data_IF_832607078883
#
_entry.id   IF_832607078883
#
_cell.length_a   1.000
_cell.length_b   1.000
_cell.length_c   1.000
_cell.angle_alpha   90.00
_cell.angle_beta   90.00
_cell.angle_gamma   90.00
#
_symmetry.space_group_name_H-M   'P 1'
#
loop_
_entity.id
_entity.type
_entity.pdbx_description
1 polymer ?
#
# COMPACT_ATOMS: atom_id res chain seq x y z
N UNK A 1 -36.66 50.76 -13.59
CA UNK A 1 -35.56 50.04 -12.76
C UNK A 1 -35.59 48.67 -13.00
N UNK A 2 -36.12 48.23 -14.01
CA UNK A 2 -36.53 46.46 -14.40
C UNK A 2 -35.26 45.73 -15.54
N UNK A 3 -34.56 46.64 -15.96
CA UNK A 3 -33.80 46.09 -16.45
C UNK A 3 -32.14 45.54 -15.84
N UNK A 4 -31.89 46.22 -14.48
CA UNK A 4 -31.12 46.00 -13.33
C UNK A 4 -31.40 44.25 -13.01
N UNK A 5 -32.96 44.81 -12.43
CA UNK A 5 -33.38 43.53 -11.85
C UNK A 5 -33.53 42.16 -12.64
N UNK A 6 -33.99 42.78 -14.46
CA UNK A 6 -33.97 41.12 -15.43
C UNK A 6 -32.34 40.63 -15.29
N UNK A 7 -31.34 41.59 -15.60
CA UNK A 7 -30.22 41.43 -15.94
C UNK A 7 -29.21 40.38 -14.50
N UNK A 8 -29.68 41.01 -13.50
CA UNK A 8 -29.88 40.21 -12.38
C UNK A 8 -30.13 38.81 -12.18
N UNK A 9 -31.42 38.63 -12.70
CA UNK A 9 -32.21 37.22 -12.94
C UNK A 9 -31.19 36.40 -13.72
N UNK A 10 -30.89 36.78 -15.05
CA UNK A 10 -30.25 36.10 -16.47
C UNK A 10 -29.05 36.06 -15.84
N UNK A 11 -28.12 36.67 -15.12
CA UNK A 11 -27.24 36.07 -14.61
C UNK A 11 -27.00 35.12 -13.62
N UNK A 12 -27.95 35.16 -12.77
CA UNK A 12 -28.18 33.98 -11.73
C UNK A 12 -28.51 32.57 -12.35
N UNK A 13 -29.33 33.13 -13.30
CA UNK A 13 -29.77 31.96 -14.36
C UNK A 13 -28.62 31.22 -15.42
N UNK A 14 -27.81 31.66 -15.38
CA UNK A 14 -26.82 31.92 -16.00
C UNK A 14 -25.59 30.89 -15.30
N UNK A 15 -25.32 31.40 -13.87
CA UNK A 15 -24.49 30.43 -12.98
C UNK A 15 -25.05 29.27 -12.87
N UNK A 16 -26.78 29.56 -12.39
CA UNK A 16 -27.11 27.95 -12.15
C UNK A 16 -27.00 26.84 -13.03
N UNK A 17 -27.16 27.00 -14.06
CA UNK A 17 -27.57 26.73 -15.21
C UNK A 17 -25.46 25.64 -16.06
N UNK A 18 -24.76 26.64 -15.37
CA UNK A 18 -23.25 26.53 -15.39
C UNK A 18 -22.97 25.40 -14.20
N UNK A 19 -23.80 25.36 -13.58
CA UNK A 19 -23.64 24.64 -11.50
C UNK A 19 -24.43 23.46 -11.96
N UNK A 20 -25.46 23.39 -12.36
CA UNK A 20 -26.41 21.96 -12.21
C UNK A 20 -25.86 20.59 -13.09
N UNK A 21 -25.34 20.88 -14.84
CA UNK A 21 -24.29 20.04 -14.49
C UNK A 21 -23.44 19.11 -14.40
N UNK A 22 -22.44 20.29 -13.68
CA UNK A 22 -20.96 19.93 -13.03
C UNK A 22 -21.05 19.04 -11.66
N UNK A 23 -22.11 19.70 -10.81
CA UNK A 23 -22.22 19.29 -9.21
C UNK A 23 -22.11 17.44 -9.17
N UNK A 24 -23.45 16.82 -10.14
CA UNK A 24 -23.49 15.65 -9.51
C UNK A 24 -22.21 14.94 -10.15
N UNK A 25 -21.94 15.36 -10.96
CA UNK A 25 -20.53 14.59 -11.83
C UNK A 25 -19.46 14.47 -10.76
N UNK A 26 -19.18 15.89 -10.39
CA UNK A 26 -18.33 16.51 -9.51
C UNK A 26 -18.04 15.63 -8.35
N UNK A 27 -19.58 15.32 -7.53
CA UNK A 27 -19.32 14.72 -6.07
C UNK A 27 -18.99 13.28 -6.12
N UNK A 28 -19.80 12.75 -7.44
CA UNK A 28 -19.82 11.14 -7.58
C UNK A 28 -18.03 10.63 -7.67
N UNK A 29 -17.36 11.55 -9.01
CA UNK A 29 -15.90 11.16 -8.94
C UNK A 29 -15.08 11.67 -7.81
N UNK A 30 -15.00 12.92 -7.11
CA UNK A 30 -14.75 12.94 -5.96
C UNK A 30 -14.98 11.73 -4.21
N UNK A 31 -16.20 11.19 -4.29
CA UNK A 31 -16.64 10.05 -3.66
C UNK A 31 -15.82 9.12 -3.73
N UNK A 32 -15.85 8.43 -5.15
CA UNK A 32 -14.94 7.28 -5.62
C UNK A 32 -13.36 7.71 -5.56
N UNK A 33 -12.88 9.10 -5.59
CA UNK A 33 -11.37 8.85 -5.54
C UNK A 33 -11.44 9.14 -4.00
N UNK A 34 -11.87 9.63 -3.66
CA UNK A 34 -11.70 9.29 -1.49
C UNK A 34 -11.95 7.43 -1.47
N UNK A 35 -12.94 7.52 -1.83
CA UNK A 35 -12.85 5.78 -1.40
C UNK A 35 -11.56 5.07 -2.09
N UNK A 36 -11.17 4.90 -2.98
CA UNK A 36 -10.08 4.42 -3.90
C UNK A 36 -8.60 4.74 -2.67
N UNK A 37 -8.19 6.31 -2.32
CA UNK A 37 -7.60 7.12 -1.42
C UNK A 37 -7.60 5.76 -0.26
N UNK A 38 -8.73 5.89 0.59
CA UNK A 38 -8.88 4.84 1.91
C UNK A 38 -8.54 3.87 1.61
N UNK A 39 -8.88 3.15 0.38
CA UNK A 39 -8.68 1.91 0.49
C UNK A 39 -6.96 1.13 0.06
N UNK A 40 -6.39 2.18 -0.68
CA UNK A 40 -5.47 2.33 -0.73
C UNK A 40 -4.24 2.54 0.11
N UNK A 41 -4.49 3.46 1.31
CA UNK A 41 -3.75 3.74 2.76
C UNK A 41 -4.46 2.37 3.45
N UNK A 42 -5.41 2.16 3.71
CA UNK A 42 -5.76 0.69 4.08
C UNK A 42 -4.41 -0.60 3.75
N UNK A 43 -4.33 -0.61 2.09
CA UNK A 43 -3.51 -1.22 1.85
C UNK A 43 -1.58 -1.33 2.45
N UNK A 44 -1.84 0.27 1.99
CA UNK A 44 -0.55 0.04 2.66
C UNK A 44 -0.13 0.20 4.34
N UNK A 45 -0.87 -0.19 4.94
CA UNK A 45 -0.81 0.11 6.74
C UNK A 45 -0.48 -1.20 6.58
N UNK A 46 -1.48 -2.67 5.84
CA UNK A 46 -1.27 -3.74 6.05
C UNK A 46 0.16 -4.17 5.69
N UNK A 47 0.82 -3.63 4.07
CA UNK A 47 1.85 -3.93 3.54
C UNK A 47 3.15 -3.63 4.56
N UNK A 48 2.82 -2.61 5.36
CA UNK A 48 4.26 -1.82 5.62
C UNK A 48 4.29 -2.39 6.91
N UNK A 49 3.02 -2.94 7.61
CA UNK A 49 3.36 -3.60 9.18
C UNK A 49 3.80 -5.03 9.17
N UNK A 50 3.13 -5.31 8.09
CA UNK A 50 3.75 -6.74 7.30
C UNK A 50 5.35 -7.15 7.48
N UNK A 51 6.16 -6.05 6.19
CA UNK A 51 7.11 -5.66 6.20
C UNK A 51 8.31 -5.97 7.14
N UNK A 52 7.87 -4.40 8.06
CA UNK A 52 8.30 -4.28 9.09
C UNK A 52 8.36 -5.49 10.46
N UNK A 53 8.05 -6.12 10.22
CA UNK A 53 7.74 -7.33 11.56
C UNK A 53 9.04 -8.05 11.56
N UNK A 54 9.64 -7.80 12.75
CA UNK A 54 10.51 -9.09 12.93
C UNK A 54 10.96 -10.21 12.61
N UNK A 55 9.67 -10.31 13.37
CA UNK A 55 8.83 -12.08 13.67
C UNK A 55 7.89 -12.20 12.90
N UNK A 56 7.79 -12.74 11.59
CA UNK A 56 6.71 -12.80 10.92
C UNK A 56 5.68 -13.49 11.51
N UNK A 57 5.84 -14.81 11.93
CA UNK A 57 4.54 -15.90 12.36
C UNK A 57 5.46 -15.94 13.83
N UNK A 58 4.58 -15.63 15.39
CA UNK A 58 5.21 -15.68 16.68
C UNK A 58 4.51 -17.05 17.06
N UNK A 59 5.89 -17.82 17.03
CA UNK A 59 5.42 -19.35 17.63
C UNK A 59 5.36 -19.30 18.69
N UNK A 60 4.55 -19.66 19.77
CA UNK A 60 4.66 -19.55 20.82
C UNK A 60 4.90 -20.88 21.65
N UNK A 61 6.58 -21.60 21.69
CA UNK A 61 7.40 -22.65 21.60
C UNK A 61 6.64 -22.95 23.25
N UNK A 62 6.05 -22.51 24.06
CA UNK A 62 5.59 -22.60 25.46
C UNK A 62 4.45 -23.26 25.31
N UNK A 63 3.35 -23.36 24.53
CA UNK A 63 2.23 -24.16 24.17
C UNK A 63 2.81 -25.85 24.40
N UNK A 64 4.25 -26.15 23.88
CA UNK A 64 4.50 -27.10 23.91
C UNK A 64 5.22 -28.55 24.91
N UNK A 65 5.14 -27.40 25.82
CA UNK A 65 6.02 -27.52 26.92
C UNK A 65 5.31 -28.43 28.11
N UNK A 66 3.64 -28.51 27.64
CA UNK A 66 2.95 -29.20 29.01
C UNK A 66 2.60 -30.62 28.30
N UNK A 67 3.22 -31.20 27.64
CA UNK A 67 3.05 -32.56 26.58
C UNK A 67 3.44 -34.05 27.19
N UNK A 68 2.75 -34.54 27.32
CA UNK A 68 3.28 -35.99 28.18
C UNK A 68 4.56 -36.92 27.33
N UNK A 69 5.15 -36.13 26.59
CA UNK A 69 6.11 -36.72 25.37
C UNK A 69 6.83 -35.86 25.23
N UNK A 70 7.87 -35.28 26.39
CA UNK A 70 8.49 -34.25 26.16
C UNK A 70 9.41 -34.01 25.44
N UNK A 71 10.02 -35.39 24.48
CA UNK A 71 11.30 -35.31 23.04
C UNK A 71 10.38 -35.17 21.75
N UNK A 72 9.40 -35.47 21.55
CA UNK A 72 8.68 -35.92 20.48
C UNK A 72 8.03 -34.95 20.17
N UNK A 73 7.44 -33.76 20.98
CA UNK A 73 7.35 -32.97 20.88
C UNK A 73 8.17 -31.79 20.49
N UNK A 74 9.05 -31.52 20.79
CA UNK A 74 10.40 -30.43 20.78
C UNK A 74 11.18 -30.74 19.54
N UNK A 75 11.03 -32.15 18.92
CA UNK A 75 11.45 -32.48 18.03
C UNK A 75 10.99 -31.72 17.17
N UNK A 76 9.35 -32.32 16.33
CA UNK A 76 8.44 -31.46 15.75
C UNK A 76 8.20 -30.11 15.72
N UNK A 77 8.63 -29.55 16.98
CA UNK A 77 8.40 -27.71 16.84
C UNK A 77 9.41 -27.37 16.46
N UNK A 78 11.01 -27.79 16.84
CA UNK A 78 12.25 -27.57 15.81
C UNK A 78 12.32 -27.90 14.70
N UNK A 79 11.53 -28.97 13.87
CA UNK A 79 11.20 -29.01 12.56
C UNK A 79 10.11 -27.98 12.07
N UNK A 80 9.38 -28.04 12.25
CA UNK A 80 8.22 -26.85 12.23
C UNK A 80 8.92 -25.65 12.15
N UNK A 81 9.90 -24.71 13.35
CA UNK A 81 10.52 -23.60 13.12
C UNK A 81 11.40 -23.76 11.95
N UNK A 82 11.89 -24.77 12.24
CA UNK A 82 13.09 -24.69 10.72
C UNK A 82 12.43 -24.67 9.23
N UNK A 83 11.45 -24.79 9.31
CA UNK A 83 10.59 -25.11 8.25
C UNK A 83 10.25 -24.13 8.00
N UNK A 84 9.70 -22.98 8.96
CA UNK A 84 9.07 -21.89 8.93
C UNK A 84 9.89 -20.60 8.86
N UNK A 85 11.11 -20.66 9.21
CA UNK A 85 12.12 -19.71 8.95
C UNK A 85 13.06 -19.41 7.95
N UNK A 86 13.04 -20.66 7.54
CA UNK A 86 13.79 -21.39 5.96
C UNK A 86 13.18 -21.36 4.76
N UNK A 87 11.88 -21.94 4.90
CA UNK A 87 11.06 -21.94 3.92
C UNK A 87 10.07 -20.36 3.90
N UNK A 88 8.65 -20.67 4.32
CA UNK A 88 7.87 -20.03 4.12
C UNK A 88 8.66 -18.05 4.48
N UNK A 89 9.65 -18.02 5.55
CA UNK A 89 9.92 -16.63 5.77
C UNK A 89 10.53 -16.04 3.94
N UNK A 90 11.50 -16.70 3.19
CA UNK A 90 11.91 -16.15 1.89
C UNK A 90 10.41 -16.52 0.85
N UNK A 91 9.82 -17.17 1.15
CA UNK A 91 8.82 -16.94 -0.05
C UNK A 91 7.42 -15.87 0.38
N UNK A 92 7.50 -15.15 1.66
CA UNK A 92 6.44 -14.41 2.14
C UNK A 92 7.32 -13.21 1.32
N UNK A 93 9.09 -13.18 1.77
CA UNK A 93 9.19 -11.88 1.48
C UNK A 93 9.73 -11.66 0.01
N UNK A 94 9.50 -13.08 -0.88
CA UNK A 94 9.88 -12.75 -2.07
C UNK A 94 8.30 -12.46 -2.58
N UNK A 95 7.23 -12.78 -2.18
CA UNK A 95 6.03 -12.43 -2.68
C UNK A 95 5.50 -10.46 -2.63
N UNK A 96 6.05 -10.40 -1.10
CA UNK A 96 6.18 -8.96 -0.84
C UNK A 96 7.21 -7.83 -1.72
N UNK A 97 8.24 -8.57 -1.63
CA UNK A 97 9.20 -7.68 -3.19
C UNK A 97 8.56 -7.82 -4.48
N UNK A 98 8.33 -8.62 -4.68
CA UNK A 98 6.84 -8.72 -6.19
C UNK A 98 5.85 -7.90 -6.34
N UNK A 99 4.65 -7.64 -4.88
CA UNK A 99 3.95 -6.50 -4.61
C UNK A 99 4.91 -5.18 -4.97
N UNK A 100 6.25 -5.04 -4.19
CA UNK A 100 6.95 -4.06 -4.55
C UNK A 100 7.71 -3.27 -5.43
N UNK A 101 8.06 -4.50 -6.71
CA UNK A 101 8.46 -4.17 -7.44
C UNK A 101 7.19 -4.17 -8.72
N UNK A 102 5.95 -4.60 -8.48
CA UNK A 102 4.60 -3.82 -9.52
C UNK A 102 4.34 -2.55 -9.25
N UNK A 103 4.58 -2.28 -7.49
CA UNK A 103 4.27 -0.68 -7.49
C UNK A 103 5.73 0.42 -8.04
N UNK A 104 6.72 -0.15 -8.33
CA UNK A 104 7.87 0.22 -8.59
C UNK A 104 7.56 0.42 -9.97
N UNK A 105 6.87 -0.59 -10.66
CA UNK A 105 7.01 -0.45 -12.67
C UNK A 105 5.55 0.53 -12.16
N UNK A 106 4.84 1.16 -12.11
CA UNK A 106 3.71 1.54 -12.09
C UNK A 106 4.33 3.30 -11.80
N UNK A 107 5.64 3.56 -10.82
CA UNK A 107 5.91 4.68 -10.92
C UNK A 107 7.13 4.86 -11.71
N UNK A 108 7.79 3.86 -12.18
CA UNK A 108 9.54 4.56 -13.16
C UNK A 108 9.06 3.87 -14.65
N UNK A 109 8.06 4.80 -14.99
CA UNK A 109 7.69 4.55 -16.64
C UNK A 109 9.23 4.96 -17.11
N UNK A 110 10.35 5.26 -16.93
CA UNK A 110 11.71 5.81 -17.86
C UNK A 110 12.62 4.73 -17.51
N UNK A 111 12.40 3.60 -16.60
CA UNK A 111 13.57 2.81 -16.04
C UNK A 111 13.42 1.74 -16.76
N UNK A 112 14.72 1.17 -16.44
CA UNK A 112 14.62 -0.46 -17.05
C UNK A 112 14.55 -1.21 -16.35
N UNK A 113 13.46 -2.15 -16.94
CA UNK A 113 12.85 -3.68 -15.75
C UNK A 113 14.20 -4.04 -14.72
N UNK A 114 15.68 -4.35 -15.08
CA UNK A 114 16.47 -4.47 -14.14
C UNK A 114 16.72 -3.56 -13.17
N UNK A 115 16.83 -2.27 -13.24
CA UNK A 115 16.68 -1.45 -12.65
C UNK A 115 15.72 -1.49 -11.45
N UNK A 116 14.88 -1.76 -11.58
CA UNK A 116 13.51 -1.61 -10.55
C UNK A 116 13.50 -2.92 -10.02
N UNK A 117 13.98 -4.06 -10.51
CA UNK A 117 14.09 -5.54 -9.99
C UNK A 117 15.43 -5.03 -8.84
N UNK A 118 15.93 -4.40 -9.68
CA UNK A 118 17.03 -3.97 -8.15
C UNK A 118 16.74 -2.95 -6.62
N UNK A 119 16.75 -2.11 -7.52
CA UNK A 119 16.06 -1.11 -6.55
C UNK A 119 14.81 -1.87 -5.56
N UNK A 120 14.47 -2.86 -5.87
CA UNK A 120 12.87 -3.10 -5.10
C UNK A 120 13.70 -4.29 -3.97
N UNK A 121 14.66 -5.09 -4.78
CA UNK A 121 15.68 -6.32 -4.05
C UNK A 121 16.07 -5.37 -2.82
N UNK A 122 16.68 -4.32 -2.87
CA UNK A 122 17.60 -3.42 -2.02
C UNK A 122 16.82 -2.35 -0.89
N UNK A 123 15.73 -2.47 -1.69
CA UNK A 123 14.78 -1.76 -0.54
C UNK A 123 14.18 -2.75 0.32
N UNK A 124 13.28 -4.12 -0.03
CA UNK A 124 12.76 -4.62 0.63
C UNK A 124 14.19 -5.62 1.87
N UNK A 125 15.63 -5.70 1.33
CA UNK A 125 16.32 -6.12 1.98
C UNK A 125 16.84 -5.30 2.83
N UNK A 126 16.95 -4.10 2.91
CA UNK A 126 17.14 -2.53 4.10
C UNK A 126 15.72 -2.73 5.14
N UNK A 127 14.71 -2.98 4.60
CA UNK A 127 13.47 -2.88 5.49
C UNK A 127 13.36 -4.10 6.39
N UNK A 128 13.84 -5.18 5.97
CA UNK A 128 14.45 -6.72 6.67
C UNK A 128 15.73 -6.74 7.68
N UNK A 129 16.81 -6.03 6.93
CA UNK A 129 17.84 -5.22 8.34
C UNK A 129 17.08 -4.59 9.37
N UNK A 130 16.49 -3.67 9.02
CA UNK A 130 16.10 -2.26 9.77
C UNK A 130 14.84 -3.28 10.41
N UNK A 131 13.81 -3.92 10.04
CA UNK A 131 13.40 -4.73 11.33
C UNK A 131 13.78 -5.47 12.19
N UNK A 132 15.17 -6.08 12.36
CA UNK A 132 15.61 -6.91 13.05
C UNK A 132 16.55 -5.52 13.92
N UNK A 133 16.93 -4.29 13.41
CA UNK A 133 17.94 -3.54 14.17
C UNK A 133 16.67 -2.37 15.09
N UNK A 134 16.00 -1.66 14.51
CA UNK A 134 14.83 -1.23 14.97
C UNK A 134 13.05 -1.36 14.29
N UNK A 135 12.65 -1.61 14.70
CA UNK A 135 11.08 -2.20 14.14
C UNK A 135 9.97 -1.08 13.58
N UNK A 136 10.48 0.66 14.12
CA UNK A 136 9.86 1.65 14.27
C UNK A 136 10.47 2.39 12.78
N UNK A 137 11.86 2.27 12.40
CA UNK A 137 12.43 2.40 11.56
C UNK A 137 12.34 1.76 10.08
N UNK A 138 11.98 0.55 10.14
CA UNK A 138 11.86 -0.83 9.09
C UNK A 138 10.13 -0.26 9.25
N UNK A 139 9.19 0.11 10.15
CA UNK A 139 8.04 0.75 9.10
C UNK A 139 7.61 1.94 8.55
N UNK A 140 8.92 3.08 8.69
CA UNK A 140 9.26 4.30 8.30
C UNK A 140 9.54 4.09 6.64
N UNK A 141 10.15 3.61 6.81
CA UNK A 141 10.93 2.58 5.46
C UNK A 141 10.05 2.37 4.80
N UNK A 142 9.45 1.20 4.89
CA UNK A 142 8.52 0.63 4.22
C UNK A 142 7.47 1.56 3.51
N UNK A 143 7.07 2.43 4.27
CA UNK A 143 5.84 3.20 3.68
C UNK A 143 6.11 4.15 2.69
N UNK A 144 7.60 3.94 2.29
CA UNK A 144 7.82 5.65 1.75
C UNK A 144 7.53 5.62 0.09
N UNK A 145 7.86 3.90 -0.21
CA UNK A 145 7.43 3.94 -1.87
C UNK A 145 6.10 3.77 -1.93
N UNK A 146 5.14 2.78 -1.11
CA UNK A 146 3.73 2.79 -1.53
C UNK A 146 3.33 4.28 -1.64
N UNK A 147 3.83 4.95 -0.22
CA UNK A 147 3.09 6.72 -0.16
C UNK A 147 3.45 7.40 -1.00
N UNK A 148 4.52 7.66 -1.93
CA UNK A 148 5.13 8.04 -3.29
C UNK A 148 4.74 7.71 -3.98
N UNK A 149 3.81 6.92 -4.26
CA UNK A 149 3.74 6.23 -5.36
C UNK A 149 1.82 6.80 -5.36
N UNK A 150 1.34 6.94 -4.39
CA UNK A 150 -0.27 7.44 -4.15
C UNK A 150 0.13 8.89 -4.08
N UNK A 151 1.02 9.73 -3.88
CA UNK A 151 1.21 11.00 -3.90
C UNK A 151 1.36 11.70 -5.37
N UNK A 152 2.35 10.74 -6.42
CA UNK A 152 2.45 10.53 -7.73
C UNK A 152 1.38 10.62 -8.81
N UNK A 153 0.39 9.51 -8.23
CA UNK A 153 -1.02 9.05 -8.40
C UNK A 153 -1.81 10.61 -8.81
N UNK A 154 -2.39 10.78 -6.92
CA UNK A 154 -2.96 12.26 -7.57
C UNK A 154 -2.65 13.38 -7.83
N UNK A 155 -1.17 13.50 -8.28
CA UNK A 155 -0.53 15.10 -8.73
C UNK A 155 -0.56 14.93 -10.07
N UNK A 156 -0.33 13.09 -10.99
CA UNK A 156 -0.51 13.47 -12.10
C UNK A 156 -2.04 13.51 -13.02
N UNK A 157 -1.83 14.24 -13.94
CA UNK A 157 -3.58 14.58 -14.64
C UNK A 157 -3.63 12.98 -15.35
N UNK A 158 -4.93 12.30 -15.22
CA UNK A 158 -4.79 11.15 -15.92
C UNK A 158 -4.05 10.04 -15.54
N UNK A 159 -3.86 9.96 -14.31
CA UNK A 159 -3.02 9.24 -14.20
C UNK A 159 -3.95 7.13 -13.61
N UNK A 160 -5.40 8.00 -13.70
CA UNK A 160 -6.44 7.01 -13.80
C UNK A 160 -7.77 7.24 -14.84
N UNK A 161 -7.51 7.81 -15.84
CA UNK A 161 -7.90 7.90 -17.06
C UNK A 161 -7.55 6.36 -17.72
N UNK A 162 -9.18 5.51 -17.80
CA UNK A 162 -8.89 4.18 -18.89
C UNK A 162 -9.21 5.19 -19.99
N UNK A 163 -8.32 5.24 -21.25
CA UNK A 163 -8.29 5.53 -22.19
C UNK A 163 -9.04 4.12 -22.88
N UNK A 164 -10.95 4.31 -23.10
CA UNK A 164 -11.41 3.44 -23.91
C UNK A 164 -11.65 3.66 -25.73
#
# INVERSE_FOLDING_TARGET
MDNLFVSGINFFQSISNFIEPVFPKVYQAYFLFLALVLLYIIFIWRFYKFLAKRDLLELNLAQYNSSEHPVETKVFALILFVIEYIIILPIVVFFWFFVMAVLLLILAKAHTISNIILVSAIFIGAVRIMAYYRQDLAKEIAKLIPLNILAIAMMTPGFFSVET
#
